data_IF_128059382410
#
_entry.id   IF_128059382410
#
_cell.length_a   1.000
_cell.length_b   1.000
_cell.length_c   1.000
_cell.angle_alpha   90.00
_cell.angle_beta   90.00
_cell.angle_gamma   90.00
#
_symmetry.space_group_name_H-M   'P 1'
#
loop_
_entity.id
_entity.type
_entity.pdbx_description
1 polymer ?
#
# COMPACT_ATOMS: atom_id res chain seq x y z
N UNK A 1 -4.31 -21.62 27.45
CA UNK A 1 -3.50 -20.59 26.38
C UNK A 1 -2.86 -20.96 25.30
N UNK A 2 -3.91 -21.87 24.30
CA UNK A 2 -2.90 -21.74 23.24
C UNK A 2 -4.06 -20.80 22.25
N UNK A 3 -3.26 -19.85 21.41
CA UNK A 3 -4.12 -19.00 20.44
C UNK A 3 -2.83 -17.59 20.25
N UNK A 4 -1.80 -17.95 20.01
CA UNK A 4 -0.98 -16.91 19.57
C UNK A 4 -1.33 -16.25 18.27
N UNK A 5 -0.92 -14.84 17.76
CA UNK A 5 -1.32 -14.11 17.03
C UNK A 5 -1.55 -14.34 15.74
N UNK A 6 -3.37 -13.94 15.12
CA UNK A 6 -4.26 -14.76 13.92
C UNK A 6 -4.34 -13.56 12.73
N UNK A 7 -3.91 -14.07 11.44
CA UNK A 7 -4.37 -13.54 10.59
C UNK A 7 -5.55 -13.33 9.86
N UNK A 8 -6.44 -12.15 9.50
CA UNK A 8 -7.39 -12.38 9.10
C UNK A 8 -7.30 -12.22 7.30
N UNK A 9 -7.55 -13.27 6.95
CA UNK A 9 -7.43 -12.90 5.00
C UNK A 9 -9.03 -12.67 4.58
N UNK A 10 -9.00 -11.80 3.65
CA UNK A 10 -9.83 -11.12 2.86
C UNK A 10 -10.01 -11.13 1.65
N UNK A 11 -10.95 -11.68 0.93
CA UNK A 11 -11.22 -11.48 -0.53
C UNK A 11 -12.97 -10.84 -0.44
N UNK A 12 -12.48 -9.52 -1.29
CA UNK A 12 -13.30 -8.90 -1.45
C UNK A 12 -13.71 -8.38 -3.04
N UNK A 13 -14.78 -8.06 -3.04
CA UNK A 13 -15.62 -7.64 -4.70
C UNK A 13 -15.63 -6.10 -4.48
N UNK A 14 -14.89 -5.36 -5.29
CA UNK A 14 -14.80 -4.04 -5.56
C UNK A 14 -15.66 -3.50 -6.12
N UNK A 15 -16.63 -4.55 -7.30
CA UNK A 15 -17.73 -4.54 -7.82
C UNK A 15 -18.82 -3.26 -7.17
N UNK A 16 -19.04 -4.85 -6.15
CA UNK A 16 -20.45 -5.37 -5.39
C UNK A 16 -20.22 -4.69 -4.02
N UNK A 17 -18.55 -3.87 -3.48
CA UNK A 17 -18.15 -3.85 -2.16
C UNK A 17 -18.68 -4.87 -1.15
N UNK A 18 -18.63 -5.91 -1.27
CA UNK A 18 -18.88 -6.85 -0.56
C UNK A 18 -17.71 -8.15 -0.28
N UNK A 19 -17.70 -8.47 0.96
CA UNK A 19 -16.75 -9.62 1.58
C UNK A 19 -17.05 -11.06 0.57
N UNK A 20 -16.14 -11.32 0.14
CA UNK A 20 -16.42 -12.77 -0.80
C UNK A 20 -16.23 -14.04 0.06
N UNK A 21 -15.09 -13.37 0.43
CA UNK A 21 -14.58 -14.78 1.57
C UNK A 21 -13.71 -14.39 2.45
N UNK A 22 -13.63 -14.98 3.66
CA UNK A 22 -12.79 -14.54 4.85
C UNK A 22 -12.62 -15.76 5.53
N UNK A 23 -10.97 -15.82 5.86
CA UNK A 23 -10.51 -16.59 6.71
C UNK A 23 -9.48 -16.16 7.95
N UNK A 24 -9.88 -16.92 9.43
CA UNK A 24 -9.16 -16.44 10.99
C UNK A 24 -7.74 -17.82 10.11
N UNK A 25 -6.50 -17.38 10.56
CA UNK A 25 -5.08 -18.08 10.38
C UNK A 25 -4.28 -18.40 11.20
N UNK A 26 -3.42 -18.88 11.89
CA UNK A 26 -2.48 -18.26 12.81
C UNK A 26 -1.07 -18.17 11.72
N UNK A 27 -1.41 -18.48 10.52
CA UNK A 27 -0.43 -18.26 9.48
C UNK A 27 -0.83 -17.28 8.38
N UNK A 28 0.12 -16.13 8.22
CA UNK A 28 0.64 -15.11 7.13
C UNK A 28 1.01 -15.60 5.50
N UNK A 29 1.79 -16.78 5.46
CA UNK A 29 2.48 -17.62 4.62
C UNK A 29 1.98 -17.85 3.44
N UNK A 30 2.58 -17.59 2.48
CA UNK A 30 2.05 -17.49 1.21
C UNK A 30 1.60 -19.13 0.34
N UNK A 31 1.36 -19.98 0.89
CA UNK A 31 0.64 -21.00 0.79
C UNK A 31 -0.93 -20.82 1.34
N UNK A 32 -0.80 -20.59 2.69
CA UNK A 32 -2.14 -19.95 3.43
C UNK A 32 -2.99 -19.34 2.51
N UNK A 33 -2.68 -18.39 1.99
CA UNK A 33 -2.90 -17.39 0.84
C UNK A 33 -3.36 -17.93 -0.17
N UNK A 34 -2.77 -18.63 -1.14
CA UNK A 34 -2.67 -19.48 -1.91
C UNK A 34 -4.10 -20.32 -1.49
N UNK A 35 -4.02 -21.34 -0.87
CA UNK A 35 -4.59 -22.40 -1.04
C UNK A 35 -6.58 -21.40 -0.22
N UNK A 36 -6.60 -20.42 0.26
CA UNK A 36 -7.13 -19.88 0.68
C UNK A 36 -8.09 -19.04 -0.62
N UNK A 37 -7.26 -18.37 -1.45
CA UNK A 37 -7.81 -17.97 -2.54
C UNK A 37 -8.43 -19.15 -3.39
N UNK A 38 -7.50 -20.44 -4.10
CA UNK A 38 -7.78 -21.40 -4.70
C UNK A 38 -8.77 -21.95 -4.34
N UNK A 39 -9.53 -22.12 -2.66
CA UNK A 39 -10.54 -22.78 -2.11
C UNK A 39 -12.05 -21.71 -2.92
N UNK A 40 -11.79 -20.32 -2.54
CA UNK A 40 -12.77 -19.53 -2.04
C UNK A 40 -13.49 -18.99 -3.53
N UNK A 41 -12.59 -19.20 -4.84
CA UNK A 41 -12.38 -18.55 -5.78
C UNK A 41 -12.46 -20.06 -7.38
N UNK A 42 -13.62 -19.69 -8.12
CA UNK A 42 -13.37 -20.81 -9.10
C UNK A 42 -12.23 -20.19 -10.61
N UNK A 43 -11.43 -20.71 -11.24
CA UNK A 43 -10.70 -20.25 -12.42
C UNK A 43 -11.49 -19.53 -12.63
N UNK A 44 -12.40 -19.44 -13.52
CA UNK A 44 -13.34 -18.51 -14.38
C UNK A 44 -13.57 -16.90 -13.70
N UNK A 45 -13.73 -16.93 -12.11
CA UNK A 45 -14.78 -16.06 -11.35
C UNK A 45 -12.81 -14.87 -11.17
N UNK A 46 -11.78 -15.45 -11.02
CA UNK A 46 -10.00 -14.51 -11.15
C UNK A 46 -10.00 -13.72 -12.47
N UNK A 47 -10.32 -12.38 -12.04
CA UNK A 47 -9.66 -11.52 -13.21
C UNK A 47 -8.80 -10.74 -12.83
N UNK A 48 -8.82 -10.22 -12.30
CA UNK A 48 -7.82 -9.04 -11.48
C UNK A 48 -7.86 -8.72 -10.04
N UNK A 49 -7.31 -8.77 -9.37
CA UNK A 49 -6.69 -8.74 -8.00
C UNK A 49 -5.85 -7.74 -7.48
N UNK A 50 -6.27 -6.90 -6.47
CA UNK A 50 -5.36 -5.99 -5.61
C UNK A 50 -4.83 -6.08 -4.43
N UNK A 51 -3.76 -5.90 -4.20
CA UNK A 51 -2.82 -6.31 -3.08
C UNK A 51 -1.98 -5.52 -2.23
N UNK A 52 -1.72 -5.74 -1.28
CA UNK A 52 -0.18 -4.61 -0.82
C UNK A 52 1.10 -5.27 -1.47
N UNK A 53 2.26 -4.23 -1.21
CA UNK A 53 3.51 -4.49 -1.52
C UNK A 53 3.94 -5.91 -1.35
N UNK A 54 3.85 -6.98 -0.15
CA UNK A 54 4.01 -7.87 0.40
C UNK A 54 4.79 -9.22 -1.07
N UNK A 55 6.09 -9.22 -0.70
CA UNK A 55 6.69 -10.17 -1.41
C UNK A 55 6.13 -11.57 -1.56
N UNK A 56 6.38 -12.33 -2.51
CA UNK A 56 5.65 -13.21 -2.90
C UNK A 56 4.59 -13.71 -3.70
N UNK A 57 3.56 -12.58 -3.02
CA UNK A 57 2.06 -12.57 -3.78
C UNK A 57 2.25 -12.31 -5.36
N UNK A 58 2.63 -11.52 -5.96
CA UNK A 58 2.84 -11.55 -7.57
C UNK A 58 3.02 -13.02 -8.30
N UNK A 59 3.73 -14.10 -7.21
CA UNK A 59 4.02 -15.31 -7.90
C UNK A 59 2.36 -15.76 -8.21
N UNK A 60 1.89 -15.84 -6.75
CA UNK A 60 0.84 -16.12 -6.58
C UNK A 60 -0.51 -15.74 -7.58
N UNK A 61 -0.72 -14.48 -7.21
CA UNK A 61 -1.66 -13.92 -8.13
C UNK A 61 -1.77 -14.26 -9.10
N UNK A 62 -0.45 -14.46 -10.02
CA UNK A 62 -0.01 -15.08 -11.26
C UNK A 62 -0.23 -16.63 -11.89
N UNK A 63 0.01 -17.41 -10.37
CA UNK A 63 -0.48 -18.73 -10.81
C UNK A 63 -1.85 -18.85 -10.54
N UNK A 64 -2.52 -18.15 -10.01
CA UNK A 64 -3.95 -17.90 -9.93
C UNK A 64 -4.75 -17.84 -10.84
N UNK A 65 -3.89 -16.97 -12.16
CA UNK A 65 -4.66 -16.02 -13.53
C UNK A 65 -5.35 -15.15 -12.98
N UNK A 66 -4.62 -13.96 -11.89
CA UNK A 66 -5.13 -12.73 -12.10
C UNK A 66 -4.38 -11.85 -13.18
N UNK A 67 -4.71 -10.65 -13.21
CA UNK A 67 -3.66 -9.62 -13.48
C UNK A 67 -3.55 -8.95 -12.17
N UNK A 68 -2.46 -9.23 -11.74
CA UNK A 68 -1.84 -8.36 -10.26
C UNK A 68 -1.67 -7.14 -10.18
N UNK A 69 -2.94 -6.70 -9.64
CA UNK A 69 -1.97 -4.60 -9.01
C UNK A 69 -1.77 -4.51 -7.59
N UNK A 70 -0.45 -3.72 -7.73
CA UNK A 70 0.01 -3.42 -6.45
C UNK A 70 -0.85 -2.24 -6.33
N UNK A 71 -0.91 -1.92 -4.85
CA UNK A 71 -1.62 -1.08 -4.15
C UNK A 71 -1.23 -0.12 -4.04
N UNK A 72 -1.61 1.41 -4.44
CA UNK A 72 -0.96 2.69 -4.82
C UNK A 72 -0.50 3.66 -3.26
N UNK A 73 -1.53 2.81 -2.57
CA UNK A 73 -1.71 3.71 -0.99
C UNK A 73 -0.37 2.44 -0.45
N UNK A 74 0.16 1.20 -0.27
CA UNK A 74 0.97 0.79 0.21
C UNK A 74 2.17 1.37 -0.50
N UNK A 75 2.25 1.63 -1.69
CA UNK A 75 3.54 2.40 -2.73
C UNK A 75 3.77 3.21 -1.78
N UNK A 76 2.85 4.23 -1.48
CA UNK A 76 2.99 5.31 -0.79
C UNK A 76 3.21 5.58 0.76
N UNK A 77 3.27 4.47 1.21
CA UNK A 77 3.64 4.00 2.70
C UNK A 77 5.04 3.55 2.52
N UNK A 78 5.77 2.96 1.56
CA UNK A 78 7.16 1.93 1.79
C UNK A 78 8.13 3.48 1.08
N UNK A 79 7.41 4.56 0.22
CA UNK A 79 8.41 5.03 -0.02
C UNK A 79 8.11 6.57 1.05
N UNK A 80 7.38 6.59 1.85
CA UNK A 80 7.65 7.78 3.03
C UNK A 80 8.38 6.94 4.34
N UNK A 81 8.72 5.50 4.17
CA UNK A 81 9.12 5.41 5.40
C UNK A 81 11.06 4.88 5.03
N UNK A 82 11.12 4.79 3.26
CA UNK A 82 11.99 5.32 2.84
C UNK A 82 12.91 6.87 2.91
N UNK A 83 12.27 7.40 2.69
CA UNK A 83 12.31 8.77 2.95
C UNK A 83 12.75 9.28 4.42
N UNK A 84 11.97 8.76 5.31
CA UNK A 84 11.81 8.98 6.77
C UNK A 84 13.30 8.59 7.12
N UNK A 85 13.83 7.25 7.11
CA UNK A 85 15.20 6.82 6.95
C UNK A 85 16.10 7.49 6.58
N UNK A 86 16.23 7.98 5.35
CA UNK A 86 16.80 8.70 4.84
C UNK A 86 17.36 9.82 5.16
N UNK A 87 15.84 10.88 5.33
CA UNK A 87 16.22 12.35 6.18
C UNK A 87 16.85 12.24 7.66
N UNK A 88 16.74 10.74 8.42
CA UNK A 88 17.81 10.46 9.41
C UNK A 88 19.30 10.17 9.31
N UNK A 89 19.53 9.55 8.28
CA UNK A 89 20.88 9.66 8.07
C UNK A 89 21.29 11.10 8.04
N UNK A 90 21.21 12.34 6.97
CA UNK A 90 20.97 13.42 6.45
C UNK A 90 20.93 13.90 7.69
N UNK A 91 20.47 13.62 8.58
CA UNK A 91 20.14 14.27 9.94
C UNK A 91 21.79 14.62 10.45
N UNK A 92 22.48 13.28 10.38
CA UNK A 92 23.56 13.12 10.90
C UNK A 92 24.88 13.50 10.18
N UNK A 93 24.64 13.48 8.96
CA UNK A 93 25.51 13.61 7.66
C UNK A 93 25.88 15.49 8.02
N UNK A 94 24.71 15.99 7.99
CA UNK A 94 25.22 17.38 8.23
C UNK A 94 25.55 17.97 9.55
N UNK A 95 25.13 17.62 10.56
CA UNK A 95 25.61 17.27 11.98
C UNK A 95 27.37 16.96 11.81
N UNK A 96 27.71 16.27 11.31
CA UNK A 96 29.08 16.20 11.19
C UNK A 96 30.17 17.30 9.79
N UNK A 97 29.16 17.67 9.36
CA UNK A 97 29.45 18.46 8.16
C UNK A 97 29.79 19.97 8.61
N UNK A 98 28.69 20.53 9.55
CA UNK A 98 29.05 21.60 10.15
C UNK A 98 29.69 21.53 11.34
N UNK A 99 30.05 20.71 12.18
CA UNK A 99 30.75 20.25 13.29
C UNK A 99 32.40 20.53 12.27
N UNK A 100 32.56 19.43 11.52
CA UNK A 100 33.73 19.71 10.85
C UNK A 100 34.07 21.43 10.40
N UNK A 101 33.10 21.86 10.27
CA UNK A 101 32.78 23.55 9.72
C UNK A 101 33.72 24.55 10.38
N UNK A 102 33.07 23.96 11.68
CA UNK A 102 33.32 24.88 12.92
C UNK A 102 33.45 23.87 13.86
N UNK A 103 34.63 23.74 14.55
CA UNK A 103 34.46 22.62 15.90
C UNK A 103 34.18 23.52 17.09
N UNK A 104 33.83 24.95 16.91
CA UNK A 104 33.47 25.40 18.33
C UNK A 104 31.90 25.76 18.04
N UNK A 105 30.65 25.37 17.28
CA UNK A 105 30.00 25.67 17.01
C UNK A 105 29.18 25.37 17.68
N UNK A 106 27.97 25.64 18.77
CA UNK A 106 27.55 25.77 20.34
C UNK A 106 26.20 24.92 19.32
N UNK A 107 25.75 23.86 20.19
CA UNK A 107 24.50 22.82 20.17
C UNK A 107 23.36 23.78 19.40
N UNK A 108 22.80 24.94 19.87
CA UNK A 108 21.83 25.54 19.69
C UNK A 108 22.11 25.82 18.09
N UNK A 109 22.83 26.40 17.73
CA UNK A 109 23.18 26.93 16.45
C UNK A 109 23.29 25.79 15.27
N UNK A 110 23.85 24.68 15.83
CA UNK A 110 24.23 23.35 14.95
C UNK A 110 22.79 22.92 14.74
N UNK A 111 21.98 22.50 15.74
CA UNK A 111 20.67 22.38 15.99
C UNK A 111 19.56 22.98 14.77
N UNK A 112 20.06 24.71 14.86
CA UNK A 112 19.26 25.48 13.64
C UNK A 112 19.17 25.56 12.30
N UNK A 113 21.02 25.19 12.23
CA UNK A 113 21.27 24.81 10.66
C UNK A 113 20.96 23.68 10.39
N UNK A 114 21.08 22.41 11.05
CA UNK A 114 20.74 21.32 10.30
C UNK A 114 18.99 21.02 10.03
N UNK A 115 18.27 21.73 10.93
CA UNK A 115 16.82 21.77 11.17
C UNK A 115 16.84 22.72 9.59
N UNK A 116 16.98 23.52 9.30
CA UNK A 116 16.78 24.23 8.08
C UNK A 116 17.44 23.26 6.99
N UNK A 117 18.53 22.96 6.83
CA UNK A 117 18.71 21.83 6.17
C UNK A 117 17.75 21.06 5.51
N UNK A 118 17.83 20.47 6.75
CA UNK A 118 16.88 19.36 6.89
C UNK A 118 15.18 19.68 6.00
N UNK A 119 14.89 20.52 6.68
CA UNK A 119 13.16 21.25 6.05
C UNK A 119 13.19 21.73 4.06
N UNK A 120 14.80 22.02 3.82
CA UNK A 120 15.00 22.84 2.85
C UNK A 120 14.91 21.14 1.67
N UNK A 121 15.77 20.18 2.31
CA UNK A 121 15.80 18.79 1.64
C UNK A 121 14.79 18.17 1.80
N UNK A 122 13.68 18.14 2.45
CA UNK A 122 12.75 17.52 2.95
C UNK A 122 11.14 18.13 1.20
N UNK A 123 11.40 19.33 1.20
CA UNK A 123 10.31 20.10 0.39
C UNK A 123 10.75 19.89 -0.73
N UNK A 124 12.26 19.85 -1.42
CA UNK A 124 12.52 19.58 -2.38
C UNK A 124 12.31 17.85 -3.04
N UNK A 125 12.28 17.01 -1.78
CA UNK A 125 11.73 15.43 -1.78
C UNK A 125 10.12 15.98 -2.10
N UNK A 126 9.42 16.28 -1.61
CA UNK A 126 7.94 16.66 -1.62
C UNK A 126 7.73 17.01 -2.76
N UNK A 127 8.01 17.72 -3.65
CA UNK A 127 7.68 17.95 -4.99
C UNK A 127 7.68 16.73 -5.74
N UNK A 128 9.21 16.43 -5.86
CA UNK A 128 9.57 15.22 -6.79
C UNK A 128 8.63 14.02 -6.63
N UNK A 129 8.41 13.89 -4.87
CA UNK A 129 7.44 13.00 -4.73
C UNK A 129 6.20 13.31 -5.47
N UNK A 130 5.51 14.38 -5.30
CA UNK A 130 4.00 14.62 -5.60
C UNK A 130 4.15 14.51 -7.48
N UNK A 131 4.95 15.01 -7.83
CA UNK A 131 5.34 14.65 -9.64
C UNK A 131 5.21 13.42 -9.80
N UNK A 132 6.00 12.80 -8.72
CA UNK A 132 5.84 11.28 -9.41
C UNK A 132 4.54 9.95 -9.04
N UNK A 133 3.65 11.25 -7.99
CA UNK A 133 2.52 10.40 -7.86
C UNK A 133 1.15 11.15 -8.57
N UNK A 134 1.38 12.14 -9.73
CA UNK A 134 1.08 12.50 -10.51
C UNK A 134 0.25 11.31 -11.45
N UNK A 135 1.26 10.14 -11.69
CA UNK A 135 1.44 9.29 -12.60
C UNK A 135 0.26 8.44 -12.54
N UNK A 136 0.05 8.17 -11.41
CA UNK A 136 -1.48 7.58 -10.47
C UNK A 136 -2.81 8.75 -11.19
N UNK A 137 -3.02 9.62 -11.32
CA UNK A 137 -3.83 10.52 -11.29
C UNK A 137 -3.82 10.82 -12.99
N UNK A 138 -3.37 9.91 -13.96
CA UNK A 138 -3.55 10.32 -15.82
C UNK A 138 -4.82 9.42 -15.68
N UNK A 139 -5.55 10.18 -16.75
CA UNK A 139 -6.81 9.57 -17.32
C UNK A 139 -6.88 7.85 -18.04
N UNK A 140 -5.76 7.20 -18.68
CA UNK A 140 -5.97 6.57 -19.33
C UNK A 140 -4.48 5.71 -19.72
N UNK A 141 -4.60 4.56 -19.96
CA UNK A 141 -2.76 3.84 -19.67
C UNK A 141 -2.00 3.94 -20.89
N UNK A 142 -2.76 4.71 -21.97
CA UNK A 142 -1.67 5.68 -22.85
C UNK A 142 -0.65 6.78 -22.25
N UNK A 143 -1.60 7.83 -21.47
CA UNK A 143 -1.27 8.96 -20.77
C UNK A 143 -0.20 8.37 -19.62
N UNK A 144 -0.43 7.70 -18.74
CA UNK A 144 0.30 6.76 -17.82
C UNK A 144 1.56 6.05 -18.28
N UNK A 145 1.48 5.91 -19.50
CA UNK A 145 3.14 5.09 -20.44
C UNK A 145 3.54 6.49 -20.61
N UNK A 146 3.16 7.55 -21.02
CA UNK A 146 3.89 8.89 -21.44
C UNK A 146 4.16 9.71 -20.86
N UNK A 147 3.85 9.57 -19.10
CA UNK A 147 4.09 9.96 -17.86
C UNK A 147 5.00 9.21 -17.67
N UNK A 148 5.20 8.45 -17.49
CA UNK A 148 6.67 7.40 -17.19
C UNK A 148 7.99 7.37 -18.25
N UNK A 149 7.45 7.72 -19.31
CA UNK A 149 8.79 8.16 -19.87
C UNK A 149 9.13 9.43 -19.81
N UNK A 150 8.31 10.50 -19.45
CA UNK A 150 8.69 12.03 -18.92
C UNK A 150 9.06 11.80 -17.51
N UNK A 151 8.91 10.87 -16.42
CA UNK A 151 9.72 10.53 -15.51
C UNK A 151 11.16 10.00 -15.51
N UNK A 152 11.17 9.05 -16.34
CA UNK A 152 12.59 8.54 -16.50
C UNK A 152 13.59 9.60 -17.38
N UNK A 153 13.18 9.83 -18.05
CA UNK A 153 14.04 11.66 -18.56
C UNK A 153 14.25 11.73 -17.95
N UNK A 154 13.32 12.83 -16.76
CA UNK A 154 13.65 13.47 -15.85
C UNK A 154 14.38 13.08 -14.23
N UNK A 155 14.59 11.42 -14.40
CA UNK A 155 15.07 11.12 -13.40
C UNK A 155 16.39 11.14 -12.70
N UNK A 156 17.22 12.06 -13.81
CA UNK A 156 19.13 12.77 -12.86
C UNK A 156 18.62 13.97 -11.78
N UNK A 157 17.36 14.45 -11.98
CA UNK A 157 16.65 15.94 -11.45
C UNK A 157 16.27 14.92 -9.97
N UNK A 158 15.62 13.94 -9.96
CA UNK A 158 14.85 13.39 -8.70
C UNK A 158 16.27 13.05 -7.24
N UNK A 159 15.51 13.40 -6.50
CA UNK A 159 16.58 13.56 -5.05
C UNK A 159 16.55 12.00 -5.09
N UNK A 160 17.90 11.38 -4.38
CA UNK A 160 18.77 10.64 -4.48
C UNK A 160 17.75 9.01 -3.95
N UNK A 161 17.44 9.08 -3.14
CA UNK A 161 16.63 7.73 -2.19
C UNK A 161 15.05 8.07 -3.19
N UNK A 162 14.76 8.88 -4.12
CA UNK A 162 13.50 8.63 -4.97
C UNK A 162 14.00 8.00 -5.64
N UNK A 163 15.24 9.03 -6.62
CA UNK A 163 15.87 8.27 -7.50
C UNK A 163 16.08 6.77 -7.70
N UNK A 164 16.85 6.54 -6.29
CA UNK A 164 17.43 5.09 -6.33
C UNK A 164 16.08 4.18 -6.54
N UNK A 165 14.75 4.35 -5.96
CA UNK A 165 13.75 3.62 -5.71
C UNK A 165 13.07 3.70 -6.65
N UNK A 166 13.12 4.42 -7.57
CA UNK A 166 11.99 4.41 -8.77
C UNK A 166 13.21 3.37 -9.77
N UNK A 167 14.47 3.68 -9.93
CA UNK A 167 15.13 2.77 -10.75
C UNK A 167 15.05 1.51 -10.85
N UNK A 168 15.41 1.38 -9.72
CA UNK A 168 15.75 -0.37 -9.06
C UNK A 168 14.82 -1.52 -8.96
N UNK A 169 13.60 -0.77 -8.60
CA UNK A 169 12.48 -1.02 -7.53
C UNK A 169 10.79 -0.83 -8.70
N UNK A 170 10.82 0.26 -9.07
CA UNK A 170 9.29 0.66 -9.82
C UNK A 170 9.34 0.65 -10.99
N UNK A 171 9.95 1.43 -12.23
CA UNK A 171 10.39 1.11 -13.08
C UNK A 171 10.83 -0.24 -13.98
N UNK A 172 10.94 -1.14 -13.38
CA UNK A 172 10.87 -2.69 -13.79
C UNK A 172 9.24 -3.25 -13.91
N UNK A 173 8.69 -2.61 -12.67
CA UNK A 173 7.25 -3.41 -12.52
C UNK A 173 6.10 -2.52 -12.36
N UNK A 174 6.79 -1.46 -13.16
CA UNK A 174 5.61 -0.01 -12.86
C UNK A 174 3.72 -0.39 -13.13
N UNK A 175 3.77 -1.68 -14.95
CA UNK A 175 2.89 -1.65 -15.50
C UNK A 175 1.42 -2.46 -14.22
N UNK A 176 2.30 -3.38 -13.35
CA UNK A 176 1.82 -3.60 -11.96
C UNK A 176 0.64 -2.63 -11.06
N UNK A 177 0.99 -1.32 -11.40
CA UNK A 177 0.15 -0.08 -10.89
C UNK A 177 -0.47 0.63 -11.44
N UNK A 178 -0.69 -0.07 -12.61
CA UNK A 178 -1.28 0.89 -13.64
C UNK A 178 -2.33 -0.09 -14.19
N UNK A 179 -2.73 -1.62 -13.83
CA UNK A 179 -3.90 -2.20 -14.30
C UNK A 179 -5.55 -1.64 -14.42
N UNK A 180 -5.71 -0.51 -13.20
CA UNK A 180 -7.42 -0.17 -13.32
C UNK A 180 -7.20 1.07 -14.12
N UNK A 181 -6.28 1.09 -15.10
CA UNK A 181 -6.66 2.07 -16.23
C UNK A 181 -6.42 1.42 -17.61
N UNK A 182 -6.75 0.29 -17.64
CA UNK A 182 -6.88 -0.84 -19.04
C UNK A 182 -8.43 -0.45 -19.18
N UNK A 183 -8.73 -0.63 -20.33
CA UNK A 183 -10.26 -0.66 -20.47
C UNK A 183 -10.96 -1.58 -20.36
N UNK A 184 -10.58 -2.84 -20.15
CA UNK A 184 -11.48 -3.81 -19.17
C UNK A 184 -11.34 -3.82 -17.92
N UNK A 185 -11.05 -3.27 -16.99
CA UNK A 185 -10.97 -2.48 -15.37
C UNK A 185 -11.28 -1.73 -14.64
N UNK A 186 -11.10 -0.60 -16.02
CA UNK A 186 -12.14 0.77 -15.61
C UNK A 186 -13.00 0.99 -14.63
N UNK A 187 -13.15 1.52 -13.62
CA UNK A 187 -14.28 1.51 -12.57
C UNK A 187 -14.66 0.20 -12.21
N UNK A 188 -13.63 -0.92 -12.63
CA UNK A 188 -13.75 -2.11 -11.47
C UNK A 188 -13.03 -2.33 -10.88
N UNK A 189 -12.00 -2.10 -11.15
CA UNK A 189 -10.02 -1.80 -10.07
C UNK A 189 -9.91 -0.91 -9.55
N UNK A 190 -9.84 -0.28 -8.59
CA UNK A 190 -9.51 -0.06 -7.65
C UNK A 190 -7.92 0.57 -7.62
N UNK A 191 -7.63 1.76 -7.86
CA UNK A 191 -6.05 2.42 -7.03
C UNK A 191 -5.67 2.06 -5.71
N UNK A 192 -6.21 1.46 -4.84
CA UNK A 192 -6.09 1.14 -3.56
C UNK A 192 -7.29 0.16 -3.12
N UNK A 193 -6.91 -0.14 -1.83
CA UNK A 193 -7.77 -1.44 -0.89
C UNK A 193 -8.42 -0.57 -0.06
N UNK A 194 -8.97 0.70 -0.05
CA UNK A 194 -9.31 1.52 0.98
C UNK A 194 -10.48 0.68 1.36
N UNK A 195 -11.31 0.13 0.12
CA UNK A 195 -12.70 -0.94 0.59
C UNK A 195 -12.56 -1.78 1.61
N UNK A 196 -11.86 -2.39 1.59
CA UNK A 196 -11.16 -3.97 2.57
C UNK A 196 -10.65 -3.35 3.79
N UNK A 197 -9.99 -2.28 3.84
CA UNK A 197 -9.62 -1.20 5.08
C UNK A 197 -10.82 -0.92 5.61
N UNK A 198 -11.92 -0.12 5.42
CA UNK A 198 -12.98 0.08 5.92
C UNK A 198 -13.62 -1.17 6.03
N UNK A 199 -13.76 -1.96 5.60
CA UNK A 199 -14.27 -3.30 5.95
C UNK A 199 -14.05 -3.86 7.35
N UNK A 200 -12.71 -4.27 7.08
CA UNK A 200 -12.08 -4.29 8.27
C UNK A 200 -12.15 -3.17 9.89
N UNK A 201 -11.88 -1.99 9.61
CA UNK A 201 -12.47 -1.23 10.58
C UNK A 201 -14.06 -1.39 11.22
N UNK A 202 -14.85 -1.37 10.22
CA UNK A 202 -16.22 -1.84 10.64
C UNK A 202 -16.71 -2.99 10.98
N UNK A 203 -16.00 -4.03 10.89
CA UNK A 203 -16.12 -5.39 11.27
C UNK A 203 -15.34 -5.93 12.37
N UNK A 204 -13.93 -5.13 12.80
CA UNK A 204 -13.26 -5.34 13.81
C UNK A 204 -12.63 -4.50 13.80
N UNK A 205 -13.16 -2.87 14.81
CA UNK A 205 -12.35 -2.20 15.22
C UNK A 205 -10.98 -2.14 16.24
N UNK A 206 -9.92 -1.46 15.81
CA UNK A 206 -8.94 -1.95 16.55
C UNK A 206 -8.58 -2.10 17.95
N UNK A 207 -9.77 -0.73 18.69
CA UNK A 207 -10.40 -0.60 20.14
C UNK A 207 -10.89 -1.86 20.50
N UNK A 208 -11.08 -2.61 19.87
CA UNK A 208 -12.58 -3.52 20.46
C UNK A 208 -11.88 -5.11 20.30
N UNK A 209 -10.48 -5.22 19.55
CA UNK A 209 -10.05 -6.66 19.42
C UNK A 209 -9.70 -7.11 20.72
N UNK A 210 -9.22 -6.16 21.70
CA UNK A 210 -8.58 -7.01 22.95
C UNK A 210 -10.15 -7.64 23.92
N UNK A 211 -11.05 -7.15 23.51
CA UNK A 211 -12.27 -7.47 24.36
C UNK A 211 -12.54 -8.93 24.30
N UNK A 212 -12.43 -9.77 22.97
CA UNK A 212 -12.80 -10.97 23.10
C UNK A 212 -12.03 -11.76 23.82
N UNK A 213 -12.04 -12.77 24.45
CA UNK A 213 -11.78 -14.03 25.18
C UNK A 213 -11.47 -15.45 24.60
N UNK A 214 -12.07 -15.24 23.06
CA UNK A 214 -12.11 -16.48 22.62
C UNK A 214 -11.90 -16.31 20.67
N UNK A 215 -11.53 -17.00 19.96
CA UNK A 215 -11.51 -17.18 18.61
C UNK A 215 -13.18 -17.21 18.37
N UNK A 216 -13.78 -18.06 18.89
CA UNK A 216 -15.25 -18.47 18.59
C UNK A 216 -15.60 -17.07 18.89
N UNK A 217 -15.52 -16.05 19.87
CA UNK A 217 -16.49 -15.14 20.19
C UNK A 217 -15.68 -13.76 18.91
N UNK A 218 -14.71 -13.77 18.43
CA UNK A 218 -13.76 -13.44 17.31
C UNK A 218 -14.45 -13.18 15.90
N UNK A 219 -15.08 -13.79 15.69
CA UNK A 219 -15.40 -15.06 14.65
C UNK A 219 -17.11 -14.57 14.62
N UNK A 220 -17.53 -14.40 16.06
CA UNK A 220 -19.31 -14.32 16.13
C UNK A 220 -19.90 -12.72 15.59
N UNK A 221 -18.50 -12.40 16.07
CA UNK A 221 -18.59 -10.84 16.20
C UNK A 221 -18.49 -10.31 14.42
N UNK A 222 -17.47 -10.92 14.25
CA UNK A 222 -17.18 -10.05 12.39
C UNK A 222 -18.41 -10.42 11.81
N UNK A 223 -18.68 -11.92 12.15
CA UNK A 223 -20.07 -12.37 10.87
C UNK A 223 -20.97 -11.58 11.21
N UNK A 224 -21.31 -11.03 12.77
CA UNK A 224 -22.45 -10.14 13.13
C UNK A 224 -22.87 -8.93 12.29
N UNK A 225 -20.79 -8.44 12.47
CA UNK A 225 -20.95 -7.18 11.38
C UNK A 225 -20.97 -7.23 9.91
N UNK A 226 -20.53 -8.19 9.62
CA UNK A 226 -20.52 -8.78 7.83
C UNK A 226 -21.97 -8.62 7.87
N UNK A 227 -23.14 -9.01 7.96
CA UNK A 227 -24.45 -9.25 8.08
C UNK A 227 -24.94 -7.82 8.33
N UNK A 228 -24.20 -7.10 9.11
CA UNK A 228 -24.75 -5.43 9.20
C UNK A 228 -24.74 -4.68 8.01
N UNK A 229 -23.12 -5.01 7.20
CA UNK A 229 -22.70 -4.48 6.16
C UNK A 229 -23.49 -5.25 4.68
N UNK A 230 -23.50 -6.10 4.67
CA UNK A 230 -24.09 -6.61 3.96
C UNK A 230 -25.84 -5.78 3.05
N UNK A 231 -26.43 -6.22 4.94
CA UNK A 231 -27.97 -5.23 4.65
C UNK A 231 -27.43 -4.03 4.03
N UNK A 232 -26.88 -3.42 4.25
CA UNK A 232 -26.31 -1.62 4.12
C UNK A 232 -26.41 -1.69 2.33
N UNK A 233 -25.64 -2.53 2.14
CA UNK A 233 -25.55 -2.92 0.82
C UNK A 233 -26.40 -3.10 -0.15
N UNK A 234 -27.38 -3.68 0.03
CA UNK A 234 -28.83 -4.24 -0.23
C UNK A 234 -30.03 -3.04 -0.47
N UNK A 235 -29.79 -2.49 0.57
CA UNK A 235 -30.70 -1.56 1.06
C UNK A 235 -30.03 -0.14 -0.64
N UNK A 236 -29.02 -0.32 -0.26
CA UNK A 236 -28.47 0.86 -1.35
C UNK A 236 -28.67 0.64 -3.16
N UNK A 237 -28.11 -0.43 -3.24
CA UNK A 237 -28.82 -1.22 -4.99
C UNK A 237 -30.30 -1.41 -4.98
N UNK A 238 -31.24 -0.94 -3.77
CA UNK A 238 -32.54 -1.38 -4.33
C UNK A 238 -33.10 0.05 -4.07
N UNK A 239 -32.56 1.10 -4.01
CA UNK A 239 -33.03 2.63 -4.44
C UNK A 239 -32.20 3.59 -5.51
#
# INVERSE_FOLDING_TARGET
MDDGFHYRHLLFDLVNNAPVAELLSPNEDLKTSYDFINKSLKPKERKAIVTDLKPGYDSIMMKLGFKHQHCIYHLRLAINERIKKYLKQKDIEFRIQFQNKNKKISQYQLNKLVKKELNTLKDEINIYKQLFFELFEQQTYNKAINYINLLKNEINNFPEVLKNYLIKKFFPEYKKFLWFLKKEFKGKLTRTDNCSEMYFHATLPKAEKKRYKTMNGIFNQICNRKNGWMKKIKFQLTK
#
